data_IF_590343056739
#
_entry.id   IF_590343056739
#
_cell.length_a   1.000
_cell.length_b   1.000
_cell.length_c   1.000
_cell.angle_alpha   90.00
_cell.angle_beta   90.00
_cell.angle_gamma   90.00
#
_symmetry.space_group_name_H-M   'P 1'
#
loop_
_entity.id
_entity.type
_entity.pdbx_description
1 polymer ?
#
# COMPACT_ATOMS: atom_id res chain seq x y z
N UNK A 1 -23.85 -54.81 3.43
CA UNK A 1 -24.13 -54.10 1.89
C UNK A 1 -24.91 -52.97 1.96
N UNK A 2 -25.69 -53.05 3.15
CA UNK A 2 -25.97 -51.49 3.78
C UNK A 2 -25.39 -50.54 4.33
N UNK A 3 -24.02 -51.37 5.43
CA UNK A 3 -23.03 -50.55 6.11
C UNK A 3 -22.19 -49.24 5.09
N UNK A 4 -21.95 -50.60 4.01
CA UNK A 4 -21.37 -49.46 2.71
C UNK A 4 -21.99 -48.66 2.02
N UNK A 5 -23.27 -48.17 1.80
CA UNK A 5 -23.95 -46.88 1.59
C UNK A 5 -24.44 -46.36 2.59
N UNK A 6 -24.12 -46.05 3.81
CA UNK A 6 -24.18 -45.65 5.23
C UNK A 6 -22.88 -44.24 4.76
N UNK A 7 -21.41 -45.18 4.57
CA UNK A 7 -20.07 -44.31 4.52
C UNK A 7 -19.86 -43.08 2.89
N UNK A 8 -20.98 -44.10 2.12
CA UNK A 8 -20.54 -43.14 0.64
C UNK A 8 -21.86 -41.51 1.08
N UNK A 9 -23.35 -41.82 1.89
CA UNK A 9 -23.74 -40.92 1.94
C UNK A 9 -23.14 -39.58 2.90
N UNK A 10 -22.76 -40.21 4.15
CA UNK A 10 -21.64 -39.26 5.24
C UNK A 10 -20.24 -38.80 4.28
N UNK A 11 -20.15 -39.18 3.19
CA UNK A 11 -18.91 -38.69 2.51
C UNK A 11 -19.12 -37.40 1.80
N UNK A 12 -20.67 -37.87 1.00
CA UNK A 12 -21.25 -36.39 0.66
C UNK A 12 -22.19 -35.69 1.03
N UNK A 13 -22.26 -35.67 2.37
CA UNK A 13 -22.34 -34.69 3.48
C UNK A 13 -21.36 -33.86 4.08
N UNK A 14 -20.14 -34.47 4.03
CA UNK A 14 -19.11 -33.80 4.39
C UNK A 14 -18.39 -32.78 2.81
N UNK A 15 -18.30 -33.17 1.93
CA UNK A 15 -18.36 -32.61 0.76
C UNK A 15 -18.74 -31.19 0.77
N UNK A 16 -20.50 -31.27 0.95
CA UNK A 16 -21.02 -29.89 0.66
C UNK A 16 -21.10 -29.03 2.01
N UNK A 17 -20.14 -29.06 3.20
CA UNK A 17 -19.56 -27.84 3.63
C UNK A 17 -18.43 -27.47 3.55
N UNK A 18 -17.59 -27.77 2.44
CA UNK A 18 -16.43 -27.39 2.32
C UNK A 18 -16.36 -25.69 1.20
N UNK A 19 -18.06 -25.71 0.87
CA UNK A 19 -17.69 -24.56 0.08
C UNK A 19 -18.22 -23.55 0.70
N UNK A 20 -18.55 -23.26 1.90
CA UNK A 20 -17.92 -21.41 2.33
C UNK A 20 -17.21 -20.48 1.73
N UNK A 21 -17.52 -19.64 0.98
CA UNK A 21 -17.46 -18.55 0.18
C UNK A 21 -17.08 -17.54 1.86
N UNK A 22 -15.90 -17.51 1.97
CA UNK A 22 -15.23 -16.41 3.60
C UNK A 22 -15.73 -15.26 2.37
N UNK A 23 -16.97 -14.48 2.67
CA UNK A 23 -17.63 -13.10 2.57
C UNK A 23 -16.40 -12.42 2.58
N UNK A 24 -15.32 -12.16 1.72
CA UNK A 24 -14.77 -10.74 2.12
C UNK A 24 -15.63 -9.38 2.67
N UNK A 25 -15.36 -8.92 3.70
CA UNK A 25 -15.49 -7.80 4.20
C UNK A 25 -15.81 -6.90 3.09
N UNK A 26 -16.47 -6.30 2.78
CA UNK A 26 -16.84 -4.63 1.62
C UNK A 26 -16.86 -3.70 2.10
N UNK A 27 -15.75 -3.02 2.27
CA UNK A 27 -15.44 -1.59 3.06
C UNK A 27 -16.71 -0.37 1.91
N UNK A 28 -17.27 0.11 2.27
CA UNK A 28 -18.21 1.55 1.66
C UNK A 28 -17.01 2.33 1.80
N UNK A 29 -16.92 3.07 0.33
CA UNK A 29 -16.38 3.86 -0.04
C UNK A 29 -16.79 5.14 -0.66
N UNK A 30 -15.99 5.90 -1.44
CA UNK A 30 -17.34 7.00 -2.11
C UNK A 30 -15.70 7.34 -3.03
N UNK A 31 -15.94 7.52 -4.50
CA UNK A 31 -15.07 7.92 -5.48
C UNK A 31 -15.14 9.42 -5.22
N UNK A 32 -13.31 9.98 -4.95
CA UNK A 32 -13.34 11.41 -4.90
C UNK A 32 -13.14 12.70 -6.34
N UNK A 33 -13.36 11.36 -7.52
CA UNK A 33 -13.45 12.10 -8.51
C UNK A 33 -13.73 11.13 -10.16
N UNK A 34 -13.89 11.73 -11.34
CA UNK A 34 -14.39 10.70 -12.25
C UNK A 34 -13.27 10.29 -12.64
N UNK A 35 -13.33 8.75 -12.33
CA UNK A 35 -11.82 7.59 -12.32
C UNK A 35 -12.48 6.68 -13.24
N UNK A 36 -11.43 6.14 -13.87
CA UNK A 36 -11.59 4.59 -14.94
C UNK A 36 -11.74 3.48 -13.60
N UNK A 37 -12.41 2.90 -13.94
CA UNK A 37 -12.66 1.22 -13.37
C UNK A 37 -11.73 1.07 -14.46
N UNK A 38 -10.64 -0.25 -14.00
CA UNK A 38 -9.90 -0.69 -14.61
C UNK A 38 -9.95 -2.30 -14.68
N UNK A 39 -9.64 -3.03 -15.83
CA UNK A 39 -9.68 -4.33 -15.43
C UNK A 39 -8.52 -4.77 -14.66
N UNK A 40 -7.55 -3.90 -14.13
CA UNK A 40 -6.48 -4.47 -13.57
C UNK A 40 -6.04 -3.42 -12.49
N UNK A 41 -4.85 -3.91 -12.18
CA UNK A 41 -4.30 -2.29 -11.17
C UNK A 41 -3.01 -2.06 -11.61
N UNK A 42 -3.60 -1.54 -12.80
CA UNK A 42 -1.98 -0.54 -13.61
C UNK A 42 -3.07 0.60 -14.58
N UNK A 43 -2.49 1.43 -15.08
CA UNK A 43 -3.09 1.75 -16.20
C UNK A 43 -2.82 1.44 -17.80
N UNK A 44 -2.56 0.42 -17.48
CA UNK A 44 -1.81 -0.43 -19.00
C UNK A 44 -3.10 -1.37 -19.18
N UNK A 45 -4.35 -1.16 -17.96
CA UNK A 45 -5.18 -2.29 -18.07
C UNK A 45 -6.70 -1.36 -19.12
N UNK A 46 -7.13 -2.22 -19.92
CA UNK A 46 -8.33 -1.02 -20.33
C UNK A 46 -9.31 -1.20 -19.42
N UNK A 47 -10.05 0.42 -19.58
CA UNK A 47 -11.26 1.04 -19.01
C UNK A 47 -12.58 0.19 -19.10
N UNK A 48 -13.55 -0.40 -17.95
CA UNK A 48 -14.40 -1.25 -17.82
C UNK A 48 -15.45 0.30 -18.21
N UNK A 49 -14.93 1.25 -17.53
CA UNK A 49 -16.02 2.39 -17.23
C UNK A 49 -15.43 3.20 -16.50
N UNK A 50 -16.48 4.88 -16.58
CA UNK A 50 -16.13 5.28 -15.40
C UNK A 50 -16.91 5.61 -14.15
N UNK A 51 -16.46 5.75 -13.17
CA UNK A 51 -16.66 6.12 -12.09
C UNK A 51 -17.41 7.56 -11.89
N UNK A 52 -18.38 8.09 -11.60
CA UNK A 52 -18.52 9.19 -11.38
C UNK A 52 -18.30 10.10 -9.57
N UNK A 53 -17.80 11.08 -10.34
CA UNK A 53 -17.49 11.37 -8.62
C UNK A 53 -18.51 11.80 -7.21
N UNK A 54 -18.45 11.42 -6.48
CA UNK A 54 -19.51 11.45 -5.11
C UNK A 54 -20.41 10.13 -5.19
N UNK A 55 -19.64 9.23 -6.01
CA UNK A 55 -20.51 8.20 -6.14
C UNK A 55 -19.75 6.60 -5.02
N UNK A 56 -21.17 6.54 -4.52
CA UNK A 56 -20.78 4.89 -3.19
C UNK A 56 -19.93 4.09 -4.19
N UNK A 57 -19.29 3.07 -4.02
CA UNK A 57 -18.84 2.39 -4.64
C UNK A 57 -18.32 0.93 -2.95
N UNK A 58 -18.30 -0.12 -3.61
CA UNK A 58 -18.13 -1.23 -2.38
C UNK A 58 -16.81 -1.77 -2.77
N UNK A 59 -15.44 -1.66 -1.27
CA UNK A 59 -14.34 -1.77 -1.70
C UNK A 59 -14.20 -3.48 -1.18
N UNK A 60 -13.55 -4.32 -2.30
CA UNK A 60 -13.69 -5.35 -1.45
C UNK A 60 -12.39 -6.08 -0.94
N UNK A 61 -11.00 -5.29 -1.36
CA UNK A 61 -9.67 -5.32 -0.64
C UNK A 61 -9.09 -4.86 -1.58
N UNK A 62 -7.59 -4.37 -1.64
CA UNK A 62 -6.51 -3.85 -2.41
C UNK A 62 -5.64 -4.93 -2.81
N UNK A 63 -4.84 -4.62 -3.96
CA UNK A 63 -3.42 -5.29 -4.18
C UNK A 63 -2.63 -5.34 -3.03
N UNK A 64 -1.66 -5.91 -2.51
CA UNK A 64 -0.54 -5.53 -1.71
C UNK A 64 0.49 -4.00 -1.83
N UNK A 65 0.50 -3.70 -0.94
CA UNK A 65 0.85 -1.77 -1.39
C UNK A 65 -0.03 -0.79 -1.12
N UNK A 66 -1.70 -1.27 -1.12
CA UNK A 66 -2.55 -0.42 -1.32
C UNK A 66 -2.65 0.34 -2.04
N UNK A 67 -2.31 0.52 -3.02
CA UNK A 67 -1.81 1.62 -4.57
C UNK A 67 -3.27 1.41 -5.13
N UNK A 68 -4.12 0.10 -5.16
CA UNK A 68 -5.24 -0.06 -6.38
C UNK A 68 -6.03 -1.22 -5.48
N UNK A 69 -7.57 -0.77 -5.49
CA UNK A 69 -8.54 -1.22 -4.71
C UNK A 69 -9.34 -2.13 -5.94
N UNK A 70 -9.26 -2.89 -5.57
CA UNK A 70 -10.51 -3.96 -6.16
C UNK A 70 -12.20 -3.63 -5.63
N UNK A 71 -12.84 -2.69 -6.62
CA UNK A 71 -14.14 -1.96 -6.35
C UNK A 71 -15.29 -2.78 -7.17
N UNK A 72 -16.29 -2.95 -6.44
CA UNK A 72 -18.10 -2.84 -7.03
C UNK A 72 -18.65 -1.54 -7.51
N UNK A 73 -18.91 -1.35 -8.26
CA UNK A 73 -19.64 -0.36 -8.86
C UNK A 73 -21.11 -0.89 -9.71
N UNK A 74 -22.11 -0.26 -9.14
CA UNK A 74 -23.34 -1.60 -9.73
C UNK A 74 -23.20 -2.79 -10.42
N UNK A 75 -23.38 -3.05 -11.74
CA UNK A 75 -22.82 -4.68 -12.39
C UNK A 75 -21.10 -4.73 -12.28
N UNK A 76 -20.60 -3.50 -12.32
CA UNK A 76 -19.07 -3.60 -13.04
C UNK A 76 -18.28 -3.90 -11.37
N UNK A 77 -16.99 -4.89 -12.18
CA UNK A 77 -16.43 -5.20 -10.81
C UNK A 77 -14.80 -4.97 -11.29
N UNK A 78 -14.47 -4.30 -10.83
CA UNK A 78 -12.72 -3.47 -11.28
C UNK A 78 -12.19 -3.07 -10.46
N UNK A 79 -10.83 -2.62 -10.62
CA UNK A 79 -9.72 -1.87 -10.02
C UNK A 79 -9.60 0.08 -10.53
N UNK A 80 -9.28 0.24 -8.65
CA UNK A 80 -9.38 1.95 -8.86
C UNK A 80 -8.38 2.01 -7.82
N UNK A 81 -7.17 3.69 -8.38
CA UNK A 81 -6.33 3.55 -7.66
C UNK A 81 -6.70 4.21 -5.92
N UNK A 82 -6.31 3.63 -4.83
CA UNK A 82 -6.84 4.16 -3.69
C UNK A 82 -6.79 5.74 -3.40
N UNK A 83 -6.06 6.30 -3.93
CA UNK A 83 -6.27 7.71 -3.64
C UNK A 83 -7.34 8.33 -4.33
N UNK A 84 -8.22 8.14 -5.25
CA UNK A 84 -9.92 8.38 -5.53
C UNK A 84 -10.68 7.80 -4.67
N UNK A 85 -10.57 6.93 -3.18
CA UNK A 85 -10.86 6.31 -2.88
C UNK A 85 -11.68 6.87 -1.50
N UNK A 86 -12.21 7.72 -1.03
CA UNK A 86 -12.62 8.07 0.45
C UNK A 86 -13.35 7.08 1.04
N UNK A 87 -13.03 7.33 2.44
CA UNK A 87 -13.70 5.92 3.53
C UNK A 87 -13.82 7.02 4.60
N UNK A 88 -14.72 6.54 5.68
CA UNK A 88 -15.02 7.01 6.88
C UNK A 88 -14.15 6.29 7.85
N UNK A 89 -13.33 7.54 8.23
CA UNK A 89 -12.58 7.11 9.70
C UNK A 89 -12.71 7.94 10.48
N UNK A 90 -12.65 7.48 11.80
CA UNK A 90 -13.00 8.16 13.64
C UNK A 90 -14.17 9.32 13.21
N UNK A 91 -15.05 9.14 12.08
CA UNK A 91 -16.30 10.17 12.10
C UNK A 91 -15.26 10.98 10.83
N UNK A 92 -14.46 11.28 10.59
CA UNK A 92 -14.58 12.17 9.63
C UNK A 92 -13.91 10.87 7.79
N UNK A 93 -13.99 12.21 6.56
CA UNK A 93 -13.61 11.51 5.23
C UNK A 93 -12.17 11.39 5.17
N UNK A 94 -11.58 10.60 4.65
CA UNK A 94 -10.14 10.17 4.29
C UNK A 94 -10.04 9.95 3.24
N UNK A 95 -9.16 10.00 2.61
CA UNK A 95 -8.55 9.65 1.01
C UNK A 95 -7.95 8.64 1.63
N UNK A 96 -8.26 7.41 0.84
CA UNK A 96 -7.89 6.17 1.57
C UNK A 96 -6.40 5.99 1.04
N UNK A 97 -5.42 5.62 2.15
CA UNK A 97 -3.92 5.14 1.56
C UNK A 97 -3.31 4.18 2.61
N UNK A 98 -2.55 3.89 1.97
CA UNK A 98 -2.03 2.13 2.36
C UNK A 98 -1.62 2.36 3.93
N UNK A 99 -1.35 3.34 5.15
CA UNK A 99 -1.09 2.88 6.31
C UNK A 99 -3.25 2.99 6.93
N UNK A 100 -3.73 3.60 6.16
CA UNK A 100 -4.92 3.53 6.62
C UNK A 100 -5.90 2.18 6.50
N UNK A 101 -5.31 1.84 5.30
CA UNK A 101 -6.35 0.55 4.44
C UNK A 101 -6.69 -0.66 5.33
N UNK A 102 -5.86 -0.98 6.34
CA UNK A 102 -5.74 -1.93 7.27
C UNK A 102 -6.90 -1.70 8.87
N UNK A 103 -6.34 -0.75 8.73
CA UNK A 103 -7.07 -0.03 9.99
C UNK A 103 -8.72 0.04 10.02
N UNK A 104 -9.23 0.32 8.68
CA UNK A 104 -10.41 0.74 8.06
C UNK A 104 -10.77 -0.74 7.75
N UNK A 105 -10.05 -2.13 7.96
CA UNK A 105 -10.76 -3.51 7.30
C UNK A 105 -10.69 -3.55 6.31
N UNK A 106 -9.97 -3.03 5.17
CA UNK A 106 -9.84 -3.48 3.89
C UNK A 106 -8.19 -4.49 3.69
N UNK A 107 -8.40 -5.64 3.19
CA UNK A 107 -7.47 -6.49 3.29
C UNK A 107 -7.19 -6.57 2.08
N UNK A 108 -5.59 -7.51 1.72
CA UNK A 108 -4.91 -7.78 0.52
C UNK A 108 -5.71 -8.77 -0.29
N UNK A 109 -5.95 -8.35 -0.71
CA UNK A 109 -6.52 -9.73 -2.45
C UNK A 109 -5.34 -9.58 -3.73
N UNK A 110 -5.60 -10.35 -4.14
CA UNK A 110 -4.38 -10.83 -5.36
C UNK A 110 -5.22 -10.55 -7.07
N UNK A 111 -4.68 -10.17 -7.68
CA UNK A 111 -4.87 -9.84 -8.94
C UNK A 111 -4.31 -11.21 -9.68
N UNK A 112 -5.09 -11.79 -10.04
CA UNK A 112 -4.67 -13.06 -11.31
C UNK A 112 -5.33 -13.75 -12.63
N UNK A 113 -5.49 -14.48 -12.78
CA UNK A 113 -6.02 -15.35 -13.96
C UNK A 113 -7.40 -15.71 -14.09
N UNK A 114 -7.30 -16.59 -12.51
CA UNK A 114 -8.97 -17.13 -12.08
C UNK A 114 -9.79 -15.72 -11.62
N UNK A 115 -9.38 -14.66 -11.14
CA UNK A 115 -10.43 -13.24 -11.12
C UNK A 115 -10.39 -12.99 -12.40
N UNK A 116 -9.56 -12.81 -13.15
CA UNK A 116 -9.83 -12.45 -14.86
C UNK A 116 -10.86 -13.40 -16.11
N UNK A 117 -10.83 -14.17 -15.24
CA UNK A 117 -11.45 -15.17 -16.00
C UNK A 117 -12.72 -15.04 -15.20
N UNK A 118 -13.30 -14.75 -13.97
CA UNK A 118 -14.26 -14.66 -13.19
C UNK A 118 -14.93 -13.63 -13.93
N UNK A 119 -14.63 -12.55 -14.15
CA UNK A 119 -15.30 -10.72 -14.03
C UNK A 119 -15.31 -10.67 -15.41
N UNK A 120 -14.10 -10.98 -16.23
CA UNK A 120 -14.01 -10.58 -17.34
C UNK A 120 -14.17 -11.60 -18.81
N UNK A 121 -15.14 -12.13 -18.89
CA UNK A 121 -15.47 -13.12 -20.28
C UNK A 121 -16.36 -12.61 -21.07
N UNK A 122 -17.16 -12.11 -20.69
CA UNK A 122 -17.99 -10.93 -21.71
C UNK A 122 -17.17 -9.99 -22.38
N UNK A 123 -15.88 -9.31 -21.85
CA UNK A 123 -15.23 -8.03 -22.20
C UNK A 123 -14.75 -8.63 -24.07
N UNK A 124 -14.27 -7.70 -25.07
CA UNK A 124 -13.69 -7.78 -25.93
C UNK A 124 -12.17 -8.13 -26.13
N UNK A 125 -11.90 -7.51 -24.99
CA UNK A 125 -9.99 -7.72 -24.75
C UNK A 125 -9.94 -8.99 -23.72
N UNK A 126 -10.95 -9.68 -23.55
CA UNK A 126 -10.28 -10.95 -22.32
C UNK A 126 -9.76 -11.85 -22.75
N UNK A 127 -9.25 -11.94 -24.30
CA UNK A 127 -8.46 -13.34 -24.86
C UNK A 127 -7.21 -12.84 -24.93
N UNK A 128 -7.31 -11.11 -23.99
CA UNK A 128 -5.81 -10.71 -24.68
C UNK A 128 -4.53 -10.75 -22.80
N UNK A 129 -5.24 -11.38 -22.40
CA UNK A 129 -4.47 -11.64 -21.08
C UNK A 129 -2.81 -11.37 -20.80
N UNK A 130 -2.33 -12.34 -21.77
CA UNK A 130 -1.03 -12.22 -22.21
C UNK A 130 -0.29 -10.41 -22.33
N UNK A 131 -1.45 -9.83 -23.35
CA UNK A 131 -0.79 -8.84 -23.51
C UNK A 131 -0.89 -7.23 -22.97
N UNK A 132 -0.87 -7.76 -21.68
CA UNK A 132 -1.16 -6.91 -20.18
C UNK A 132 -0.03 -6.74 -19.09
N UNK A 133 0.87 -5.81 -18.87
CA UNK A 133 1.73 -6.07 -17.95
C UNK A 133 1.16 -7.17 -16.91
N UNK A 134 2.08 -7.98 -16.11
CA UNK A 134 1.63 -8.79 -14.52
C UNK A 134 1.55 -7.29 -13.38
N UNK A 135 0.60 -7.51 -12.40
CA UNK A 135 0.54 -6.73 -11.50
C UNK A 135 2.02 -7.24 -10.54
N UNK A 136 3.01 -6.40 -10.82
CA UNK A 136 4.02 -6.40 -9.69
C UNK A 136 3.54 -5.24 -8.68
N UNK A 137 3.70 -6.12 -7.16
CA UNK A 137 3.42 -5.34 -5.55
C UNK A 137 4.25 -4.31 -5.99
N UNK A 138 4.25 -3.15 -5.70
CA UNK A 138 4.99 -1.92 -4.91
C UNK A 138 6.25 -2.80 -3.99
N UNK A 139 7.38 -2.08 -4.39
CA UNK A 139 8.56 -2.51 -3.22
C UNK A 139 8.07 -1.94 -1.65
N UNK A 140 7.52 -0.88 -1.76
CA UNK A 140 7.10 -0.04 -0.63
C UNK A 140 5.29 0.02 -0.67
N UNK A 141 5.03 -0.38 0.40
CA UNK A 141 3.83 -0.38 1.06
C UNK A 141 3.28 1.17 1.20
N UNK A 142 3.41 1.94 1.84
CA UNK A 142 3.40 3.50 1.64
C UNK A 142 4.98 4.55 1.82
N UNK A 143 4.44 6.10 0.96
CA UNK A 143 5.49 6.44 1.76
C UNK A 143 4.76 8.07 1.95
N UNK A 144 5.21 9.04 2.50
CA UNK A 144 5.21 10.56 2.96
C UNK A 144 6.00 11.22 2.37
N UNK A 145 5.52 12.39 1.99
CA UNK A 145 6.94 13.75 2.00
C UNK A 145 6.01 15.22 2.34
N UNK A 146 6.21 15.92 3.47
CA UNK A 146 6.24 17.22 3.44
C UNK A 146 7.01 18.04 3.87
N UNK A 147 6.94 19.52 3.24
CA UNK A 147 7.83 20.13 3.26
C UNK A 147 7.25 21.50 3.88
N UNK A 148 7.92 22.68 4.53
CA UNK A 148 7.29 23.41 5.73
C UNK A 148 8.06 24.35 5.85
N UNK A 149 8.05 25.92 5.43
CA UNK A 149 8.63 26.41 5.73
C UNK A 149 8.21 27.71 6.50
N UNK A 150 8.87 28.49 7.47
CA UNK A 150 7.87 29.75 7.97
C UNK A 150 9.49 30.59 8.76
N UNK A 151 9.45 31.79 9.03
CA UNK A 151 10.69 32.64 9.19
C UNK A 151 11.97 32.04 8.80
N UNK A 152 12.68 31.72 7.63
CA UNK A 152 14.06 31.53 6.91
C UNK A 152 14.52 30.32 7.68
N UNK A 153 13.24 29.42 8.13
CA UNK A 153 13.72 28.38 8.73
C UNK A 153 12.50 27.04 8.17
N UNK A 154 13.09 25.99 7.23
CA UNK A 154 12.54 25.14 6.72
C UNK A 154 12.67 23.69 6.80
N UNK A 155 11.44 22.70 7.47
CA UNK A 155 11.35 21.04 7.71
C UNK A 155 10.89 20.32 6.66
N UNK A 156 11.62 19.71 6.31
CA UNK A 156 11.09 18.30 5.31
C UNK A 156 10.67 17.51 6.18
N UNK A 157 10.12 16.70 6.25
CA UNK A 157 10.09 15.14 6.55
C UNK A 157 9.33 14.05 4.95
N UNK A 158 9.89 13.11 5.13
CA UNK A 158 9.97 11.65 4.08
C UNK A 158 10.02 11.04 5.20
N UNK A 159 8.93 9.83 4.70
CA UNK A 159 9.06 8.69 4.63
C UNK A 159 8.61 7.37 3.75
N UNK A 160 9.13 6.17 4.05
CA UNK A 160 8.15 4.93 3.53
C UNK A 160 8.19 3.59 4.43
N UNK A 161 7.56 2.76 4.25
CA UNK A 161 7.14 1.55 4.46
C UNK A 161 7.28 0.68 3.24
N UNK A 162 8.08 -0.48 4.11
CA UNK A 162 8.42 -1.92 2.83
C UNK A 162 7.09 -2.41 2.71
N UNK A 163 7.05 -3.53 2.21
CA UNK A 163 6.36 -4.85 1.92
C UNK A 163 6.47 -5.58 2.74
N UNK A 164 7.72 -5.40 3.29
CA UNK A 164 7.99 -6.66 4.34
C UNK A 164 8.12 -6.74 5.98
N UNK A 165 7.74 -4.85 6.30
CA UNK A 165 7.15 -4.23 7.61
C UNK A 165 8.77 -3.56 7.78
N UNK A 166 9.93 -3.60 7.67
CA UNK A 166 10.86 -2.26 7.39
C UNK A 166 10.40 -1.12 7.14
N UNK A 167 10.72 0.07 7.80
CA UNK A 167 10.39 1.23 7.07
C UNK A 167 11.86 2.47 7.39
N UNK A 168 11.45 3.67 6.70
CA UNK A 168 12.60 4.67 6.67
C UNK A 168 11.98 5.70 6.74
N UNK A 169 12.53 6.98 7.95
CA UNK A 169 11.85 8.16 7.90
C UNK A 169 13.29 9.15 8.21
N UNK A 170 12.96 10.51 7.33
CA UNK A 170 14.03 11.61 7.21
C UNK A 170 13.24 12.71 7.42
N UNK A 171 13.64 13.12 8.25
CA UNK A 171 13.57 14.70 8.98
C UNK A 171 14.90 15.81 8.68
N UNK A 172 14.76 16.67 7.81
CA UNK A 172 15.61 17.89 7.31
C UNK A 172 15.41 19.04 7.61
N UNK A 173 16.25 19.84 8.82
CA UNK A 173 15.71 21.34 9.22
C UNK A 173 16.65 22.06 8.85
N UNK A 174 16.00 23.10 7.91
CA UNK A 174 17.38 23.98 7.73
C UNK A 174 17.36 25.52 7.92
N UNK A 175 18.06 26.18 8.60
CA UNK A 175 17.47 27.60 9.21
C UNK A 175 19.32 28.46 8.85
N UNK A 176 19.06 29.50 8.04
CA UNK A 176 20.43 30.20 7.90
C UNK A 176 21.53 29.82 6.92
N UNK A 177 21.04 28.90 6.15
CA UNK A 177 22.59 28.28 5.63
C UNK A 177 23.03 26.94 6.20
N UNK A 178 22.38 26.61 7.40
CA UNK A 178 22.94 25.31 8.23
C UNK A 178 21.56 24.39 7.76
N UNK A 179 22.20 23.04 8.17
CA UNK A 179 20.83 22.31 7.83
C UNK A 179 21.57 20.91 8.57
N UNK A 180 20.18 20.36 9.32
CA UNK A 180 20.20 18.87 10.48
C UNK A 180 19.24 18.05 9.46
N UNK A 181 19.77 16.87 9.16
CA UNK A 181 19.21 15.64 9.17
C UNK A 181 19.26 15.25 9.46
N UNK A 182 18.15 14.21 10.35
CA UNK A 182 18.04 12.73 10.32
C UNK A 182 17.06 11.94 9.55
N UNK A 183 17.67 10.63 9.41
CA UNK A 183 17.38 9.57 9.29
C UNK A 183 17.63 8.39 9.72
N UNK A 184 16.18 7.73 10.03
CA UNK A 184 16.04 6.64 10.64
C UNK A 184 15.71 5.59 9.77
N UNK A 185 16.33 4.23 9.96
CA UNK A 185 15.39 2.93 9.05
C UNK A 185 15.83 1.88 9.77
N UNK A 186 14.32 1.38 9.92
CA UNK A 186 14.25 0.12 10.45
C UNK A 186 13.99 -1.08 9.58
N UNK A 187 14.78 -2.07 10.13
CA UNK A 187 14.56 -3.33 8.73
C UNK A 187 13.48 -4.19 9.22
N UNK A 188 12.74 -4.98 8.58
CA UNK A 188 11.76 -6.30 8.93
C UNK A 188 12.27 -6.53 9.62
N UNK A 189 13.33 -7.36 10.60
CA UNK A 189 13.27 -7.88 11.51
C UNK A 189 13.72 -6.84 13.43
N UNK A 190 13.51 -5.68 12.67
CA UNK A 190 13.58 -4.91 14.38
C UNK A 190 15.03 -4.23 14.66
N UNK A 191 16.28 -4.65 13.12
CA UNK A 191 17.24 -3.80 13.54
C UNK A 191 16.79 -2.58 12.83
N UNK A 192 17.57 -1.55 13.87
CA UNK A 192 17.54 0.29 13.43
C UNK A 192 19.21 0.46 12.79
N UNK A 193 18.80 1.50 11.48
CA UNK A 193 19.98 2.15 11.43
C UNK A 193 20.00 3.86 11.36
N UNK A 194 20.13 4.11 12.36
CA UNK A 194 20.09 6.01 12.38
C UNK A 194 21.50 6.74 11.56
N UNK A 195 21.03 7.52 11.36
CA UNK A 195 22.20 8.65 10.82
C UNK A 195 21.64 9.96 10.88
N UNK A 196 22.37 11.02 11.48
CA UNK A 196 21.88 12.28 11.27
C UNK A 196 23.25 13.26 11.10
N UNK A 197 22.94 14.42 9.78
CA UNK A 197 24.19 15.10 8.93
C UNK A 197 23.54 16.54 9.41
N UNK A 198 24.96 17.06 10.12
CA UNK A 198 24.79 18.37 10.45
C UNK A 198 25.62 18.75 9.53
N UNK A 199 25.25 20.07 8.69
CA UNK A 199 25.93 21.01 8.34
C UNK A 199 25.83 22.38 8.85
N UNK A 200 26.65 22.97 8.67
CA UNK A 200 26.67 24.65 9.24
C UNK A 200 26.66 25.54 7.91
N UNK A 201 26.41 26.62 7.94
CA UNK A 201 26.53 27.66 7.35
C UNK A 201 28.25 28.14 6.96
N UNK A 202 28.41 27.84 5.52
CA UNK A 202 29.94 28.20 5.28
C UNK A 202 30.83 27.34 5.76
N UNK A 203 30.54 26.39 6.42
CA UNK A 203 31.73 25.20 7.17
C UNK A 203 30.92 23.96 6.96
N UNK A 204 31.81 23.13 7.16
CA UNK A 204 31.87 21.67 6.79
C UNK A 204 30.93 20.96 7.97
N UNK A 205 30.40 19.20 6.79
CA UNK A 205 29.34 18.76 8.03
C UNK A 205 29.87 17.49 8.58
N UNK A 206 29.26 17.38 10.01
CA UNK A 206 29.68 15.77 10.50
C UNK A 206 28.52 15.33 10.60
N UNK A 207 28.50 14.15 10.51
CA UNK A 207 27.88 12.48 9.93
C UNK A 207 27.62 11.88 11.17
N UNK A 208 26.74 11.22 12.00
CA UNK A 208 26.83 10.68 12.83
C UNK A 208 26.16 9.21 12.45
N UNK A 209 26.17 8.14 12.59
CA UNK A 209 25.93 6.59 12.14
C UNK A 209 25.78 5.99 13.77
N UNK A 210 24.49 5.55 13.85
CA UNK A 210 24.06 4.07 14.55
C UNK A 210 23.50 3.41 14.13
N UNK A 211 23.96 1.97 14.58
CA UNK A 211 23.32 0.74 13.36
C UNK A 211 22.86 0.13 14.98
N UNK A 212 21.98 -0.19 15.04
CA UNK A 212 21.39 -1.79 16.21
C UNK A 212 21.29 -2.89 15.37
N UNK A 213 21.79 -3.99 15.51
CA UNK A 213 21.34 -5.14 14.89
C UNK A 213 20.19 -5.51 15.44
N UNK A 214 19.14 -6.68 14.85
CA UNK A 214 18.13 -7.37 15.64
C UNK A 214 18.27 -7.81 16.78
N UNK A 215 19.39 -8.65 17.37
CA UNK A 215 19.72 -9.05 18.37
C UNK A 215 20.65 -7.85 19.48
N UNK A 216 20.24 -6.86 19.33
CA UNK A 216 20.81 -5.71 20.03
C UNK A 216 22.29 -5.11 20.48
N UNK A 217 22.69 -5.84 19.05
CA UNK A 217 24.08 -5.64 18.86
C UNK A 217 24.51 -4.00 18.23
N UNK A 218 25.37 -3.01 18.75
CA UNK A 218 25.38 -1.67 18.37
C UNK A 218 26.88 -1.18 17.63
N UNK A 219 26.49 -0.59 16.52
CA UNK A 219 27.88 0.10 15.80
C UNK A 219 27.91 1.58 15.67
N UNK A 220 28.46 2.23 15.91
CA UNK A 220 28.59 3.78 15.99
C UNK A 220 29.61 4.01 15.33
N UNK A 221 29.82 5.35 14.48
CA UNK A 221 30.62 5.93 13.62
C UNK A 221 30.47 7.53 13.64
N UNK A 222 31.23 8.86 13.29
CA UNK A 222 31.37 10.38 13.01
C UNK A 222 32.15 9.92 11.63
N UNK A 223 31.95 10.88 10.93
CA UNK A 223 32.91 11.36 10.00
C UNK A 223 32.94 13.09 9.99
N UNK A 224 33.36 13.84 9.78
CA UNK A 224 33.86 15.15 9.11
C UNK A 224 34.47 15.23 8.06
N UNK A 225 33.45 16.44 7.71
CA UNK A 225 34.67 17.08 6.27
C UNK A 225 33.91 18.41 6.35
N UNK A 226 35.33 19.41 5.98
CA UNK A 226 35.45 20.48 5.91
C UNK A 226 35.09 21.52 3.99
N UNK A 227 34.71 22.08 4.11
CA UNK A 227 34.81 23.00 2.58
C UNK A 227 35.85 23.92 2.69
N UNK A 228 37.08 24.45 2.31
CA UNK A 228 37.73 24.79 1.29
C UNK A 228 37.47 25.63 0.98
#
# INVERSE_FOLDING_TARGET
MLRTRLFIAAAIIAFALAGMSVAQAATTGIATANVNLRAGPSTGYPAITVVPAGTAILTHGCVAGYGWCDIAFGPYRGWVAASYIQVVYRGAPVVLSAPLAPAVGITVVTFNRVYWDTYYRAYPWYGRWAAYPPYVPPRITSANRSVTCAGGACVGTSGASGRYGGSTAQTRTCTGGACTSTRVTEGPNGGTAARTRNCAAGLGCTTNRAVVGPSGGTRTGSRSFQRW
#
